data_IF_309133467135
#
_entry.id   IF_309133467135
#
_cell.length_a   1.000
_cell.length_b   1.000
_cell.length_c   1.000
_cell.angle_alpha   90.00
_cell.angle_beta   90.00
_cell.angle_gamma   90.00
#
_symmetry.space_group_name_H-M   'P 1'
#
loop_
_entity.id
_entity.type
_entity.pdbx_description
1 polymer ?
#
# COMPACT_ATOMS: atom_id res chain seq x y z
N UNK A 1 14.69 -16.61 51.80
CA UNK A 1 14.74 -15.38 51.28
C UNK A 1 14.84 -15.29 49.59
N UNK A 2 16.47 -16.20 49.44
CA UNK A 2 16.94 -16.12 47.86
C UNK A 2 16.14 -17.66 47.38
N UNK A 3 15.50 -18.31 47.73
CA UNK A 3 14.59 -19.30 46.75
C UNK A 3 13.16 -18.38 46.46
N UNK A 4 12.06 -17.54 47.10
CA UNK A 4 11.50 -16.84 46.51
C UNK A 4 11.82 -15.92 46.00
N UNK A 5 12.58 -14.88 46.36
CA UNK A 5 12.99 -14.29 45.02
C UNK A 5 13.61 -14.92 43.17
N UNK A 6 14.01 -15.94 43.84
CA UNK A 6 14.14 -16.55 42.32
C UNK A 6 12.66 -17.03 41.39
N UNK A 7 11.75 -17.38 42.75
CA UNK A 7 10.51 -18.25 42.10
C UNK A 7 10.03 -16.65 41.81
N UNK A 8 9.79 -15.85 42.10
CA UNK A 8 9.22 -14.48 41.78
C UNK A 8 9.89 -14.06 40.60
N UNK A 9 10.86 -14.11 40.36
CA UNK A 9 11.59 -13.77 38.89
C UNK A 9 11.42 -14.69 37.99
N UNK A 10 11.36 -15.73 38.13
CA UNK A 10 10.61 -16.52 37.55
C UNK A 10 9.79 -16.60 37.10
N UNK A 11 8.05 -16.15 38.04
CA UNK A 11 7.00 -16.56 37.53
C UNK A 11 6.71 -15.20 37.22
N UNK A 12 7.26 -14.19 36.88
CA UNK A 12 7.58 -12.75 36.11
C UNK A 12 7.86 -13.05 34.90
N UNK A 13 9.01 -13.84 34.52
CA UNK A 13 9.79 -13.89 33.55
C UNK A 13 8.48 -14.64 32.62
N UNK A 14 7.89 -15.54 32.95
CA UNK A 14 7.36 -16.45 32.08
C UNK A 14 6.01 -15.72 32.11
N UNK A 15 5.51 -14.95 33.00
CA UNK A 15 4.14 -13.98 32.43
C UNK A 15 4.62 -12.97 31.58
N UNK A 16 6.15 -12.45 31.57
CA UNK A 16 6.50 -11.39 30.76
C UNK A 16 6.67 -12.52 28.99
N UNK A 17 6.50 -13.73 29.19
CA UNK A 17 6.47 -14.62 27.88
C UNK A 17 5.03 -15.03 27.21
N UNK A 18 4.08 -15.00 27.81
CA UNK A 18 2.89 -14.98 27.88
C UNK A 18 2.00 -13.83 27.38
N UNK A 19 2.82 -12.61 27.49
CA UNK A 19 1.90 -11.46 26.52
C UNK A 19 2.20 -11.40 25.12
N UNK A 20 1.03 -11.21 24.46
CA UNK A 20 0.62 -11.53 22.97
C UNK A 20 1.80 -10.24 22.23
N UNK A 21 2.62 -10.93 21.54
CA UNK A 21 3.71 -9.83 20.93
C UNK A 21 2.94 -9.43 19.78
N UNK A 22 2.52 -8.50 19.82
CA UNK A 22 1.46 -7.29 18.65
C UNK A 22 2.72 -7.14 17.47
N UNK A 23 2.71 -7.70 16.34
CA UNK A 23 2.73 -7.85 15.42
C UNK A 23 2.75 -6.60 14.44
N UNK A 24 2.85 -5.34 14.85
CA UNK A 24 2.94 -4.19 14.26
C UNK A 24 3.93 -4.29 13.15
N UNK A 25 3.60 -4.20 11.81
CA UNK A 25 4.45 -4.08 10.53
C UNK A 25 5.18 -2.69 10.44
N UNK A 26 5.88 -2.68 10.69
CA UNK A 26 5.98 -0.64 10.79
C UNK A 26 5.62 -0.09 9.49
N UNK A 27 4.93 1.04 9.72
CA UNK A 27 4.73 2.15 8.67
C UNK A 27 5.78 3.52 8.50
N UNK A 28 6.54 3.58 7.60
CA UNK A 28 7.64 4.36 7.11
C UNK A 28 6.85 5.60 6.01
N UNK A 29 7.29 6.74 6.26
CA UNK A 29 6.52 7.84 5.55
C UNK A 29 7.51 8.51 5.04
N UNK A 30 7.12 9.38 3.79
CA UNK A 30 8.37 9.60 2.51
C UNK A 30 7.64 11.19 1.94
N UNK A 31 8.63 12.34 1.65
CA UNK A 31 8.46 12.60 0.15
C UNK A 31 9.88 12.59 -0.64
N UNK A 32 9.52 12.62 -1.58
CA UNK A 32 10.27 12.42 -2.56
C UNK A 32 10.28 12.63 -3.83
N UNK A 33 10.34 12.25 -4.92
CA UNK A 33 10.91 11.83 -6.13
C UNK A 33 10.26 10.65 -7.11
N UNK A 34 9.48 9.76 -7.71
CA UNK A 34 9.28 8.58 -8.65
C UNK A 34 10.79 8.62 -8.93
N UNK A 35 11.54 7.74 -8.55
CA UNK A 35 12.64 7.40 -9.33
C UNK A 35 12.49 6.15 -10.72
N UNK A 36 11.74 4.90 -10.81
CA UNK A 36 11.64 4.08 -11.21
C UNK A 36 10.02 3.81 -11.10
N UNK A 37 9.65 3.44 -12.20
CA UNK A 37 8.12 2.23 -11.90
C UNK A 37 8.18 1.51 -12.92
N UNK A 38 8.69 0.05 -12.82
CA UNK A 38 8.81 -1.42 -12.88
C UNK A 38 7.36 -2.17 -13.15
N UNK A 39 6.40 -2.19 -14.05
CA UNK A 39 5.27 -2.80 -14.47
C UNK A 39 5.40 -3.96 -13.99
N UNK A 40 6.19 -4.21 -14.54
CA UNK A 40 6.62 -6.27 -14.66
C UNK A 40 6.84 -6.76 -13.33
N UNK A 41 6.96 -6.35 -12.33
CA UNK A 41 7.71 -6.63 -10.93
C UNK A 41 6.33 -5.89 -9.92
N UNK A 42 5.51 -5.28 -10.54
CA UNK A 42 4.65 -4.29 -9.78
C UNK A 42 5.29 -3.56 -8.18
N UNK A 43 6.40 -3.10 -8.92
CA UNK A 43 7.78 -2.05 -7.81
C UNK A 43 7.84 -0.70 -8.27
N UNK A 44 7.77 0.66 -7.26
CA UNK A 44 7.74 1.17 -7.56
C UNK A 44 9.41 2.06 -6.79
N UNK A 45 10.23 2.56 -7.00
CA UNK A 45 11.00 3.58 -6.64
C UNK A 45 10.80 4.75 -6.25
N UNK A 46 11.40 5.09 -4.55
CA UNK A 46 10.94 7.05 -4.79
C UNK A 46 12.49 7.28 -4.01
N UNK A 47 12.60 8.30 -4.81
CA UNK A 47 14.15 9.36 -4.41
C UNK A 47 13.51 9.46 -3.16
N UNK A 48 13.95 9.39 -1.90
CA UNK A 48 13.66 10.25 -0.83
C UNK A 48 14.18 11.23 -0.80
N UNK A 49 13.66 12.90 -0.44
CA UNK A 49 13.74 13.91 0.30
C UNK A 49 13.97 14.18 1.63
N UNK A 50 12.59 13.63 2.36
CA UNK A 50 11.99 13.79 3.56
C UNK A 50 11.73 12.52 3.72
N UNK A 51 12.12 12.34 5.50
CA UNK A 51 11.23 10.99 6.21
C UNK A 51 10.52 11.68 7.21
N UNK A 52 9.84 11.50 7.67
CA UNK A 52 9.08 11.38 8.87
C UNK A 52 9.25 10.73 9.93
N UNK A 53 9.82 11.45 11.20
CA UNK A 53 10.60 10.93 12.37
C UNK A 53 9.51 11.10 12.91
N UNK A 54 7.80 10.72 12.90
CA UNK A 54 7.18 10.38 14.39
C UNK A 54 6.33 11.97 14.17
N UNK A 55 7.20 12.87 14.38
CA UNK A 55 6.53 14.42 14.86
C UNK A 55 6.81 15.54 13.96
N UNK A 56 7.60 15.30 13.13
CA UNK A 56 7.87 16.30 11.81
C UNK A 56 8.93 15.78 10.61
N UNK A 57 8.62 16.34 9.67
CA UNK A 57 9.58 16.11 8.25
C UNK A 57 10.85 16.49 8.55
N UNK A 58 11.72 15.51 8.22
CA UNK A 58 13.30 15.62 8.46
C UNK A 58 14.36 15.48 7.16
N UNK A 59 15.06 16.12 6.64
CA UNK A 59 15.66 16.06 5.38
C UNK A 59 16.19 14.72 5.64
N UNK A 60 16.26 13.87 4.23
CA UNK A 60 16.71 12.65 4.39
C UNK A 60 18.32 13.07 4.85
N UNK A 61 19.24 14.19 4.36
CA UNK A 61 20.61 14.15 5.16
C UNK A 61 20.90 14.05 6.45
N UNK A 62 19.62 14.31 7.43
CA UNK A 62 19.14 14.53 8.93
C UNK A 62 19.00 13.39 9.20
N UNK A 63 18.50 12.47 8.19
CA UNK A 63 17.48 11.17 9.28
C UNK A 63 18.50 10.19 9.78
N UNK A 64 18.11 9.66 10.43
CA UNK A 64 18.66 8.36 10.84
C UNK A 64 17.95 7.24 10.71
N UNK A 65 16.79 6.67 10.61
CA UNK A 65 15.99 5.86 10.62
C UNK A 65 16.17 5.05 8.86
N UNK A 66 16.81 5.91 8.00
CA UNK A 66 17.14 4.77 6.63
C UNK A 66 18.33 4.86 6.15
N UNK A 67 18.58 3.79 5.35
CA UNK A 67 20.46 3.82 5.19
C UNK A 67 20.44 4.66 3.56
N UNK A 68 19.76 4.72 2.99
CA UNK A 68 19.46 4.71 1.82
C UNK A 68 18.52 5.76 1.08
N UNK A 69 18.62 6.57 0.50
CA UNK A 69 17.57 7.78 -0.26
C UNK A 69 16.68 6.99 -1.47
N UNK A 70 17.00 5.99 -1.61
CA UNK A 70 16.16 4.97 -2.49
C UNK A 70 15.91 3.76 -1.92
N UNK A 71 14.20 4.10 -2.10
CA UNK A 71 13.55 3.19 -1.20
C UNK A 71 13.03 2.57 -2.73
N UNK A 72 12.20 1.25 -2.00
CA UNK A 72 11.64 0.71 -3.21
C UNK A 72 10.40 -0.27 -2.74
N UNK A 73 9.08 -0.22 -2.75
CA UNK A 73 8.40 -1.29 -2.45
C UNK A 73 7.28 -1.96 -3.50
N UNK A 74 5.93 -2.47 -3.31
CA UNK A 74 5.36 -3.32 -4.26
C UNK A 74 4.15 -1.97 -4.36
N UNK A 75 3.55 -2.16 -5.46
CA UNK A 75 1.76 -1.74 -5.20
C UNK A 75 1.92 -2.79 -6.70
N UNK A 76 0.40 -2.96 -6.32
CA UNK A 76 -0.41 -3.61 -6.95
C UNK A 76 -1.60 -2.64 -7.81
N UNK A 77 -1.59 -1.56 -7.21
CA UNK A 77 -2.38 -0.54 -7.89
C UNK A 77 -2.67 -0.30 -8.94
N UNK A 78 -2.83 0.02 -10.02
CA UNK A 78 -2.36 0.05 -11.58
C UNK A 78 -2.28 1.21 -12.03
N UNK A 79 -3.45 2.22 -11.35
CA UNK A 79 -3.65 3.57 -11.15
C UNK A 79 -1.84 4.16 -11.53
N UNK A 80 -1.60 3.65 -10.25
CA UNK A 80 -0.11 3.96 -9.79
C UNK A 80 0.98 4.21 -10.76
N UNK A 81 1.14 2.55 -11.45
CA UNK A 81 1.68 2.71 -12.62
C UNK A 81 1.28 3.21 -13.99
N UNK A 82 0.31 3.57 -14.21
CA UNK A 82 -0.56 4.62 -15.22
C UNK A 82 0.05 6.32 -14.97
N UNK A 83 0.07 6.73 -14.25
CA UNK A 83 -0.07 7.62 -13.86
C UNK A 83 0.81 8.46 -13.38
N UNK A 84 1.10 7.85 -12.19
CA UNK A 84 2.75 8.41 -11.86
C UNK A 84 3.53 8.71 -12.91
N UNK A 85 4.76 9.00 -13.20
CA UNK A 85 5.45 9.07 -14.19
C UNK A 85 7.26 10.08 -13.07
N UNK A 86 8.03 9.01 -13.91
CA UNK A 86 9.34 9.40 -13.31
C UNK A 86 9.53 11.02 -13.10
N UNK A 87 10.05 11.37 -11.96
CA UNK A 87 10.12 13.10 -11.31
C UNK A 87 8.98 13.59 -10.98
N UNK A 88 8.16 12.69 -10.84
CA UNK A 88 6.74 13.12 -9.91
C UNK A 88 7.09 13.52 -8.50
N UNK A 89 7.08 14.40 -7.50
CA UNK A 89 6.94 14.48 -6.55
C UNK A 89 5.58 13.95 -5.69
N UNK A 90 6.06 13.04 -4.88
CA UNK A 90 4.82 12.39 -4.19
C UNK A 90 5.41 12.66 -2.70
N UNK A 91 4.34 12.24 -1.92
CA UNK A 91 4.31 11.59 -0.11
C UNK A 91 3.96 10.23 -0.74
N UNK A 92 4.68 9.68 0.57
CA UNK A 92 4.08 7.61 0.33
C UNK A 92 4.39 7.01 1.67
N UNK A 93 3.68 6.37 1.90
CA UNK A 93 3.62 5.32 3.34
C UNK A 93 3.86 4.21 2.63
N UNK A 94 4.95 3.67 3.40
CA UNK A 94 5.66 1.96 3.14
C UNK A 94 4.72 1.34 4.24
N UNK A 95 4.71 0.20 4.34
CA UNK A 95 4.61 -0.92 5.06
C UNK A 95 5.59 -2.03 5.20
N UNK A 96 6.53 -1.80 6.31
CA UNK A 96 7.49 -3.39 6.03
C UNK A 96 8.64 -2.87 5.59
N UNK A 97 9.55 -3.49 5.02
CA UNK A 97 11.24 -3.50 4.16
C UNK A 97 11.33 -2.34 3.12
N UNK A 98 11.92 -1.53 3.20
CA UNK A 98 12.30 -0.73 2.32
C UNK A 98 12.90 -1.18 0.79
N UNK A 99 13.77 -1.97 0.99
CA UNK A 99 14.25 -2.71 -0.42
C UNK A 99 13.80 -3.69 -0.91
N UNK A 100 12.42 -3.00 -1.49
CA UNK A 100 11.32 -3.70 -2.57
C UNK A 100 10.50 -4.99 -1.66
N UNK A 101 10.78 -5.22 -0.67
CA UNK A 101 9.44 -6.80 -0.27
C UNK A 101 8.64 -6.07 0.44
N UNK A 102 8.35 -4.56 1.07
CA UNK A 102 7.80 -3.87 1.78
C UNK A 102 6.31 -3.46 0.34
N UNK A 103 5.10 -3.07 0.93
CA UNK A 103 4.37 -2.58 0.27
C UNK A 103 3.88 -1.02 0.57
N UNK A 104 3.93 -0.53 -0.72
CA UNK A 104 3.51 1.15 -0.54
C UNK A 104 1.65 1.21 -0.42
N UNK A 105 1.54 1.69 0.65
CA UNK A 105 -0.17 1.26 0.97
C UNK A 105 -0.73 2.87 1.21
N UNK A 106 -0.27 4.07 0.82
CA UNK A 106 -0.51 5.29 0.49
C UNK A 106 0.09 6.35 -0.10
N UNK A 107 0.14 6.48 -1.53
CA UNK A 107 0.76 7.30 -2.26
C UNK A 107 0.06 8.50 -2.95
N UNK A 108 0.51 9.99 -2.65
CA UNK A 108 -0.03 11.19 -2.90
C UNK A 108 0.69 11.74 -4.01
N UNK A 109 0.13 12.41 -5.04
CA UNK A 109 0.99 12.98 -6.05
C UNK A 109 0.87 14.23 -5.54
N UNK A 110 2.26 15.06 -5.63
CA UNK A 110 2.34 16.56 -4.62
C UNK A 110 2.22 17.38 -5.79
N UNK A 111 1.32 17.92 -6.05
CA UNK A 111 1.13 19.29 -7.48
C UNK A 111 2.17 20.55 -6.72
N UNK A 112 2.32 21.55 -7.41
CA UNK A 112 2.93 22.77 -7.06
C UNK A 112 2.09 23.82 -7.22
N UNK A 113 1.54 24.38 -6.54
CA UNK A 113 0.95 25.82 -6.57
C UNK A 113 1.34 27.26 -6.64
N UNK A 114 2.31 26.81 -5.44
CA UNK A 114 3.71 28.12 -5.43
C UNK A 114 4.42 27.09 -5.14
N UNK A 115 5.53 28.52 -4.64
CA UNK A 115 7.14 27.64 -3.90
C UNK A 115 6.89 27.29 -2.89
N UNK A 116 5.74 27.60 -2.15
CA UNK A 116 5.65 27.19 -0.71
C UNK A 116 4.07 26.63 -0.40
N UNK A 117 3.66 26.42 -0.99
CA UNK A 117 2.10 25.26 -1.86
C UNK A 117 2.34 24.29 -1.90
N UNK A 118 2.18 22.75 -1.37
CA UNK A 118 2.61 21.57 -2.58
C UNK A 118 1.35 20.61 -1.88
N UNK A 119 0.58 21.03 -2.20
CA UNK A 119 -1.16 20.27 -1.91
C UNK A 119 -0.98 18.60 -2.16
N UNK A 120 -1.88 17.43 -1.85
CA UNK A 120 -2.01 16.69 -2.44
C UNK A 120 -3.10 17.21 -3.96
N UNK A 121 -2.71 16.52 -5.26
CA UNK A 121 -3.75 16.62 -6.38
C UNK A 121 -4.40 15.33 -6.66
N UNK A 122 -3.34 14.20 -5.97
CA UNK A 122 -3.83 12.58 -6.59
C UNK A 122 -3.57 11.93 -4.79
N UNK A 123 -4.71 10.85 -4.90
CA UNK A 123 -4.04 9.84 -4.11
C UNK A 123 -4.64 8.62 -4.02
N UNK A 124 -3.55 7.61 -4.19
CA UNK A 124 -4.13 6.50 -4.21
C UNK A 124 -3.45 5.02 -2.81
N UNK A 125 -4.59 4.54 -2.87
CA UNK A 125 -4.34 3.88 -1.06
C UNK A 125 -4.37 4.56 0.02
N UNK A 126 -4.36 4.37 1.30
CA UNK A 126 -4.98 4.99 2.43
C UNK A 126 -4.70 6.13 2.85
N UNK A 127 -5.53 7.51 2.71
CA UNK A 127 -5.80 8.55 3.29
C UNK A 127 -5.41 8.79 4.59
N UNK A 128 -5.67 8.24 5.85
CA UNK A 128 -5.21 8.53 6.71
C UNK A 128 -4.15 8.27 7.25
N UNK A 129 -2.52 7.55 5.79
CA UNK A 129 -0.88 7.39 5.67
C UNK A 129 -0.57 8.23 5.55
N UNK A 130 -1.20 9.60 4.88
CA UNK A 130 -0.51 10.89 4.31
C UNK A 130 -1.41 12.11 5.22
N UNK A 131 -0.33 13.18 5.70
CA UNK A 131 -0.42 14.12 6.46
C UNK A 131 -0.52 15.12 5.03
N UNK A 132 -0.16 15.83 3.93
CA UNK A 132 -0.24 16.65 3.43
C UNK A 132 -1.70 16.68 3.56
N UNK A 133 -2.25 18.06 3.26
CA UNK A 133 -3.57 18.10 2.71
C UNK A 133 -3.78 18.17 0.96
N UNK A 134 -5.26 18.40 0.50
CA UNK A 134 -5.11 18.62 -0.22
C UNK A 134 -5.73 20.31 -0.91
N UNK A 135 -5.92 20.71 -2.37
CA UNK A 135 -5.47 21.79 -2.54
C UNK A 135 -6.80 22.84 -2.01
N UNK A 136 -6.45 23.82 -1.59
CA UNK A 136 -7.67 24.81 -1.12
C UNK A 136 -7.83 24.63 -0.12
N UNK A 137 -7.42 24.03 1.16
CA UNK A 137 -7.79 23.00 2.36
C UNK A 137 -8.80 21.97 2.37
N UNK A 138 -8.89 21.39 1.60
CA UNK A 138 -9.80 20.20 1.59
C UNK A 138 -9.22 18.97 2.82
N UNK A 139 -10.03 18.70 3.71
CA UNK A 139 -9.84 17.58 4.40
C UNK A 139 -10.88 16.43 4.31
N UNK A 140 -10.37 15.80 3.78
CA UNK A 140 -10.74 14.06 3.52
C UNK A 140 -10.30 13.20 5.50
N UNK A 141 -11.47 12.68 5.33
CA UNK A 141 -11.75 12.21 6.65
C UNK A 141 -12.80 11.11 6.36
N UNK A 142 -12.54 9.49 6.95
CA UNK A 142 -13.33 8.04 6.55
C UNK A 142 -13.73 7.47 8.09
N UNK A 143 -14.16 6.60 8.20
CA UNK A 143 -14.52 5.48 9.34
C UNK A 143 -15.35 4.42 8.23
N UNK A 144 -15.03 3.25 8.62
CA UNK A 144 -15.40 1.94 7.90
C UNK A 144 -16.46 0.76 8.96
N UNK A 145 -16.82 -0.06 8.11
CA UNK A 145 -18.22 -0.84 8.79
C UNK A 145 -17.35 -2.57 8.55
N UNK A 146 -17.50 -2.95 9.94
CA UNK A 146 -16.95 -4.50 9.69
C UNK A 146 -17.71 -5.11 9.06
N UNK A 147 -17.71 -6.31 8.30
CA UNK A 147 -18.14 -7.54 7.48
C UNK A 147 -17.51 -8.73 8.58
N UNK A 148 -18.68 -8.35 9.52
CA UNK A 148 -17.95 -9.22 10.50
C UNK A 148 -18.13 -11.02 10.30
N UNK A 149 -18.80 -11.32 9.36
CA UNK A 149 -18.99 -12.46 8.65
C UNK A 149 -17.83 -13.13 8.14
N UNK A 150 -16.86 -12.37 7.56
CA UNK A 150 -15.74 -12.38 6.62
C UNK A 150 -14.40 -12.38 7.54
N UNK A 151 -14.18 -12.08 8.21
CA UNK A 151 -12.78 -11.26 9.74
C UNK A 151 -12.11 -12.69 9.06
N UNK A 152 -10.47 -12.54 8.95
CA UNK A 152 -9.60 -13.05 8.67
C UNK A 152 -8.22 -12.58 9.84
N UNK A 153 -8.26 -13.08 10.92
CA UNK A 153 -7.54 -13.27 12.03
C UNK A 153 -8.06 -11.60 12.81
N UNK A 154 -7.57 -10.61 12.39
CA UNK A 154 -7.18 -9.41 13.16
C UNK A 154 -8.06 -8.06 12.40
N UNK A 155 -8.45 -8.35 11.32
CA UNK A 155 -8.96 -7.48 10.56
C UNK A 155 -9.92 -8.28 9.73
N UNK A 156 -11.04 -7.52 10.03
CA UNK A 156 -11.99 -7.60 8.29
C UNK A 156 -12.55 -7.02 7.43
N UNK A 157 -13.38 -7.23 6.29
CA UNK A 157 -13.43 -6.55 5.24
C UNK A 157 -14.10 -5.55 5.41
N UNK A 158 -13.77 -4.56 5.02
CA UNK A 158 -15.16 -3.51 5.00
C UNK A 158 -16.29 -3.50 4.27
N UNK A 159 -17.45 -3.01 4.79
CA UNK A 159 -18.64 -3.52 3.87
C UNK A 159 -18.90 -2.05 3.37
N UNK A 160 -18.77 -0.99 3.99
CA UNK A 160 -18.87 0.48 3.12
C UNK A 160 -18.16 1.28 4.06
N UNK A 161 -17.39 2.57 3.19
CA UNK A 161 -16.61 3.48 4.22
C UNK A 161 -17.93 4.91 4.22
N UNK A 162 -17.91 5.12 5.52
CA UNK A 162 -18.48 7.07 6.08
C UNK A 162 -17.33 7.92 5.68
N UNK A 163 -17.66 8.27 4.14
CA UNK A 163 -16.76 9.46 4.61
C UNK A 163 -17.32 10.35 4.39
N UNK A 164 -16.14 11.83 5.02
CA UNK A 164 -16.53 12.74 5.45
C UNK A 164 -15.80 14.33 4.45
N UNK A 165 -16.03 15.19 3.43
CA UNK A 165 -15.07 16.32 3.48
C UNK A 165 -15.41 17.12 3.74
N UNK A 166 -14.58 18.00 4.23
CA UNK A 166 -14.65 19.33 4.79
C UNK A 166 -13.65 20.65 3.99
N UNK A 167 -13.95 21.51 3.73
CA UNK A 167 -13.02 22.91 3.34
C UNK A 167 -13.22 23.88 4.21
N UNK A 168 -11.79 24.59 4.54
CA UNK A 168 -11.88 25.77 5.86
C UNK A 168 -12.58 25.25 7.62
N UNK A 169 -12.07 24.33 7.60
CA UNK A 169 -13.10 23.78 8.70
C UNK A 169 -14.45 23.63 8.66
N UNK A 170 -15.78 23.63 7.40
CA UNK A 170 -16.61 23.25 7.41
C UNK A 170 -17.06 22.26 6.30
N UNK A 171 -17.79 21.62 7.01
CA UNK A 171 -18.10 20.03 6.32
C UNK A 171 -19.33 20.51 5.23
N UNK A 172 -18.69 19.65 3.76
CA UNK A 172 -19.36 20.36 2.75
C UNK A 172 -20.24 19.32 2.31
N UNK A 173 -19.98 17.81 2.58
CA UNK A 173 -20.69 16.77 2.33
C UNK A 173 -20.43 15.62 2.85
N UNK A 174 -20.99 14.99 3.39
CA UNK A 174 -20.91 13.19 3.93
C UNK A 174 -21.91 12.33 3.13
N UNK A 175 -21.06 10.97 2.79
CA UNK A 175 -21.58 9.98 2.11
C UNK A 175 -21.07 8.77 2.40
N UNK A 176 -22.14 7.39 2.61
CA UNK A 176 -22.04 5.94 3.04
C UNK A 176 -21.58 5.74 1.14
N UNK A 177 -20.30 5.38 1.04
CA UNK A 177 -19.99 4.55 0.02
C UNK A 177 -19.33 3.13 0.18
N UNK A 178 -20.15 2.25 -1.06
CA UNK A 178 -19.69 1.03 -1.09
C UNK A 178 -18.39 0.48 -1.81
N UNK A 179 -17.89 -0.33 -1.66
CA UNK A 179 -16.39 -0.68 -2.93
C UNK A 179 -16.89 -0.71 -3.81
N UNK A 180 -16.00 -0.40 -4.75
CA UNK A 180 -15.90 0.15 -6.15
C UNK A 180 -16.46 1.85 -6.41
N UNK A 181 -17.33 2.03 -5.39
CA UNK A 181 -18.36 3.42 -5.86
C UNK A 181 -17.21 4.69 -6.06
N UNK A 182 -17.78 5.92 -6.85
CA UNK A 182 -17.03 6.54 -7.09
C UNK A 182 -17.96 8.14 -6.90
N UNK A 183 -17.36 8.79 -6.07
CA UNK A 183 -18.47 9.89 -5.93
C UNK A 183 -17.38 11.32 -5.97
N UNK A 184 -18.54 12.76 -6.56
CA UNK A 184 -17.86 14.11 -6.69
C UNK A 184 -18.15 14.91 -5.60
N UNK A 185 -17.69 15.10 -4.28
CA UNK A 185 -17.95 15.61 -3.46
C UNK A 185 -17.42 17.34 -3.40
N UNK A 186 -18.58 17.63 -2.78
CA UNK A 186 -19.10 19.28 -3.59
C UNK A 186 -19.47 19.79 -4.60
N UNK A 187 -19.66 18.58 -5.96
CA UNK A 187 -20.42 19.29 -7.08
C UNK A 187 -20.98 20.36 -6.66
N UNK A 188 -22.21 20.47 -5.96
CA UNK A 188 -23.27 21.57 -5.93
C UNK A 188 -22.57 22.90 -5.15
N UNK A 189 -21.62 22.53 -4.71
CA UNK A 189 -21.05 24.05 -4.35
C UNK A 189 -20.54 25.18 -4.97
N UNK A 190 -20.06 26.48 -4.85
CA UNK A 190 -19.36 27.24 -5.89
C UNK A 190 -18.15 26.75 -5.69
N UNK A 191 -16.95 25.97 -5.42
CA UNK A 191 -15.91 25.47 -5.21
C UNK A 191 -15.36 25.27 -6.59
N UNK A 192 -13.80 26.07 -7.26
CA UNK A 192 -13.51 25.74 -8.30
C UNK A 192 -13.26 24.32 -8.48
N UNK A 193 -12.75 23.64 -7.26
CA UNK A 193 -11.95 22.77 -7.37
C UNK A 193 -13.11 21.46 -6.40
N UNK A 194 -12.83 20.11 -6.18
CA UNK A 194 -13.67 19.02 -5.76
C UNK A 194 -13.11 17.90 -5.73
N UNK A 195 -13.33 17.03 -4.76
CA UNK A 195 -12.81 15.81 -4.61
C UNK A 195 -13.57 14.49 -5.60
N UNK A 196 -13.05 14.36 -6.83
CA UNK A 196 -13.44 13.26 -7.21
C UNK A 196 -12.52 11.68 -6.53
N UNK A 197 -13.46 10.94 -4.99
CA UNK A 197 -13.08 10.30 -4.55
C UNK A 197 -13.94 8.59 -5.47
N UNK A 198 -13.25 7.42 -5.26
CA UNK A 198 -13.44 6.57 -5.28
C UNK A 198 -13.06 5.72 -4.24
N UNK A 199 -13.80 5.02 -3.38
CA UNK A 199 -13.30 4.09 -2.49
C UNK A 199 -13.27 2.51 -3.24
N UNK A 200 -12.29 2.15 -3.23
CA UNK A 200 -12.01 0.78 -3.55
C UNK A 200 -12.49 -0.27 -2.99
N UNK A 201 -11.59 -0.38 -1.96
CA UNK A 201 -11.92 -1.73 -1.14
C UNK A 201 -11.54 -1.17 0.34
N UNK A 202 -11.59 -1.96 1.33
CA UNK A 202 -10.66 -1.37 2.81
C UNK A 202 -11.25 -2.77 3.97
N UNK A 203 -10.31 -2.53 5.37
CA UNK A 203 -10.47 -3.33 6.00
C UNK A 203 -10.95 -2.37 7.00
N UNK A 204 -11.41 -2.92 8.25
CA UNK A 204 -11.76 -2.28 9.78
C UNK A 204 -11.07 -3.61 10.74
N UNK A 205 -10.87 -3.24 11.62
CA UNK A 205 -10.36 -3.72 12.87
C UNK A 205 -11.29 -4.98 13.07
N UNK A 206 -11.43 -5.99 13.57
CA UNK A 206 -12.13 -7.45 13.96
C UNK A 206 -12.94 -6.67 15.42
N UNK A 207 -12.12 -6.00 16.01
CA UNK A 207 -12.81 -5.42 17.70
C UNK A 207 -14.01 -4.70 17.42
N UNK A 208 -14.21 -4.38 16.06
CA UNK A 208 -15.62 -4.04 16.04
C UNK A 208 -16.63 -4.86 15.93
N UNK A 209 -16.80 -6.12 15.72
CA UNK A 209 -17.26 -6.91 16.08
C UNK A 209 -17.37 -7.29 17.43
N UNK A 210 -18.72 -7.91 17.95
CA UNK A 210 -19.13 -8.15 19.26
C UNK A 210 -18.70 -10.06 19.63
N UNK A 211 -18.29 -10.33 18.72
CA UNK A 211 -17.93 -11.75 18.68
C UNK A 211 -16.06 -12.05 18.58
N UNK A 212 -15.70 -10.77 18.25
CA UNK A 212 -14.40 -11.18 18.10
C UNK A 212 -13.39 -11.19 19.43
N UNK A 213 -12.58 -12.28 19.58
CA UNK A 213 -11.26 -12.26 20.49
C UNK A 213 -10.27 -11.60 20.83
N UNK A 214 -9.91 -10.70 21.27
CA UNK A 214 -8.76 -9.49 21.52
C UNK A 214 -7.94 -10.42 20.94
N UNK A 215 -7.22 -10.08 19.86
CA UNK A 215 -6.25 -10.19 18.44
C UNK A 215 -5.59 -9.34 18.53
N UNK A 216 -4.30 -9.21 19.19
CA UNK A 216 -3.49 -8.28 18.30
C UNK A 216 -2.60 -8.35 16.94
N UNK A 217 -3.16 -7.95 15.70
CA UNK A 217 -2.49 -7.95 14.72
C UNK A 217 -2.23 -7.06 13.56
N UNK A 218 -2.30 -7.05 12.31
CA UNK A 218 -2.14 -6.10 11.21
C UNK A 218 -3.20 -5.18 11.15
N UNK A 219 -2.35 -4.20 11.17
CA UNK A 219 -3.69 -3.03 10.97
C UNK A 219 -4.35 -2.82 9.55
N UNK A 220 -5.82 -2.67 9.95
CA UNK A 220 -6.40 -2.05 8.92
C UNK A 220 -5.80 -0.87 7.70
N UNK A 221 -5.79 -1.83 6.72
CA UNK A 221 -6.09 -0.79 5.47
C UNK A 221 -7.06 -0.19 4.84
N UNK A 222 -7.10 1.12 4.21
CA UNK A 222 -8.39 1.51 3.17
C UNK A 222 -8.01 1.49 1.87
N UNK A 223 -8.15 1.12 0.73
CA UNK A 223 -7.96 1.89 -0.65
C UNK A 223 -8.68 2.36 -0.72
N UNK A 224 -8.56 3.90 -1.62
CA UNK A 224 -8.72 5.01 -1.86
C UNK A 224 -8.28 5.55 -2.94
N UNK A 225 -8.67 6.30 -3.86
CA UNK A 225 -8.39 6.64 -5.36
C UNK A 225 -9.28 8.49 -4.92
N UNK A 226 -8.28 9.18 -5.05
CA UNK A 226 -8.57 10.82 -4.77
C UNK A 226 -8.29 11.44 -5.58
N UNK A 227 -9.09 12.05 -6.70
CA UNK A 227 -8.74 13.31 -7.73
C UNK A 227 -9.11 14.48 -6.86
N UNK A 228 -8.03 15.30 -6.82
CA UNK A 228 -8.35 16.85 -6.35
C UNK A 228 -8.45 18.00 -8.09
N UNK A 229 -9.48 18.47 -8.71
CA UNK A 229 -9.62 18.43 -9.86
C UNK A 229 -10.28 19.16 -10.10
N UNK A 230 -10.23 20.42 -10.72
CA UNK A 230 -11.43 21.35 -11.36
C UNK A 230 -13.01 20.83 -11.80
N UNK A 231 -13.86 21.53 -10.61
CA UNK A 231 -14.85 21.29 -11.14
C UNK A 231 -15.76 21.25 -12.72
N UNK A 232 -15.04 22.29 -13.30
CA UNK A 232 -15.67 22.70 -15.04
C UNK A 232 -15.27 21.19 -15.74
N UNK A 233 -14.20 20.26 -15.18
CA UNK A 233 -13.62 19.29 -16.01
C UNK A 233 -14.42 18.53 -15.88
N UNK A 234 -14.85 18.24 -14.35
CA UNK A 234 -16.16 16.78 -13.98
C UNK A 234 -17.77 17.68 -14.61
N UNK A 235 -17.98 18.27 -14.79
CA UNK A 235 -19.37 18.87 -15.28
C UNK A 235 -19.45 18.61 -16.45
N UNK A 236 -17.87 18.75 -17.48
CA UNK A 236 -18.06 18.51 -18.58
C UNK A 236 -18.16 17.55 -19.05
N UNK A 237 -17.50 16.39 -18.04
CA UNK A 237 -17.22 14.94 -18.76
C UNK A 237 -18.75 14.17 -18.32
N UNK A 238 -19.52 14.64 -17.45
CA UNK A 238 -20.93 14.36 -17.39
C UNK A 238 -21.93 14.56 -17.99
N UNK A 239 -21.95 16.09 -18.85
CA UNK A 239 -22.92 16.46 -20.01
C UNK A 239 -22.19 16.33 -21.53
N UNK A 240 -20.90 15.33 -21.38
CA UNK A 240 -20.58 15.24 -22.93
C UNK A 240 -21.59 13.86 -23.40
N UNK A 241 -22.78 14.01 -23.86
CA UNK A 241 -23.55 13.20 -24.19
C UNK A 241 -22.83 12.48 -25.64
N UNK A 242 -22.34 10.53 -25.30
CA UNK A 242 -21.33 9.80 -26.48
C UNK A 242 -22.11 10.48 -27.55
N UNK A 243 -21.57 10.62 -28.61
CA UNK A 243 -21.94 10.87 -30.05
C UNK A 243 -21.23 10.10 -30.69
N UNK A 244 -22.40 8.86 -30.47
CA UNK A 244 -21.82 7.93 -31.57
C UNK A 244 -22.00 8.35 -32.76
N UNK A 245 -20.46 8.68 -33.06
CA UNK A 245 -20.23 8.72 -34.81
C UNK A 245 -20.38 7.64 -34.94
N UNK A 246 -21.61 6.81 -36.79
CA UNK A 246 -21.94 5.51 -37.03
C UNK A 246 -19.89 5.71 -37.41
N UNK A 247 -19.60 4.16 -37.13
CA UNK A 247 -18.14 4.10 -37.87
C UNK A 247 -18.93 3.35 -39.09
N UNK A 248 -18.31 4.29 -40.17
CA UNK A 248 -18.92 3.95 -41.48
C UNK A 248 -17.57 2.56 -41.40
N UNK A 249 -18.48 1.74 -41.98
CA UNK A 249 -17.40 0.17 -42.48
C UNK A 249 -16.75 0.59 -43.77
N UNK A 250 -15.61 1.06 -43.97
CA UNK A 250 -15.04 0.86 -45.28
C UNK A 250 -14.45 -0.65 -45.39
N UNK A 251 -15.27 -1.44 -46.17
CA UNK A 251 -14.65 -2.85 -46.52
C UNK A 251 -13.50 -2.40 -47.10
N UNK A 252 -12.58 -2.68 -46.73
CA UNK A 252 -10.96 -2.50 -47.58
C UNK A 252 -11.20 -3.68 -48.32
N UNK A 253 -11.17 -4.60 -49.24
CA UNK A 253 -11.22 -5.76 -50.32
C UNK A 253 -9.57 -6.56 -49.81
N UNK A 254 -9.75 -7.22 -49.09
CA UNK A 254 -8.30 -8.07 -49.11
C UNK A 254 -7.20 -7.91 -50.89
N UNK A 255 -6.27 -7.93 -50.57
CA UNK A 255 -5.48 -7.57 -51.74
C UNK A 255 -5.05 -9.02 -51.42
N UNK A 256 -5.03 -9.92 -52.50
CA UNK A 256 -3.78 -11.01 -52.18
C UNK A 256 -2.70 -11.46 -51.69
N UNK A 257 -1.96 -11.98 -50.97
CA UNK A 257 -0.63 -11.71 -50.84
C UNK A 257 -0.22 -13.11 -51.85
N UNK A 258 1.00 -12.74 -52.19
CA UNK A 258 2.09 -13.63 -52.78
C UNK A 258 2.27 -14.96 -52.46
N UNK A 259 2.78 -15.70 -52.81
CA UNK A 259 3.06 -17.36 -52.49
C UNK A 259 4.39 -16.80 -51.88
N UNK A 260 4.47 -17.21 -50.10
CA UNK A 260 6.10 -17.50 -49.58
C UNK A 260 6.78 -18.37 -50.51
N UNK A 261 8.00 -18.41 -50.99
CA UNK A 261 9.48 -19.62 -50.72
C UNK A 261 9.48 -20.37 -50.16
N UNK A 262 9.16 -21.93 -50.15
CA UNK A 262 10.04 -23.15 -49.56
C UNK A 262 11.01 -23.19 -49.09
N UNK A 263 11.58 -23.18 -47.98
CA UNK A 263 12.79 -22.91 -47.12
C UNK A 263 12.99 -25.16 -47.60
N UNK A 264 14.00 -25.61 -47.56
CA UNK A 264 14.64 -26.95 -47.32
C UNK A 264 14.39 -27.45 -46.04
N UNK A 265 14.03 -28.90 -46.07
CA UNK A 265 14.25 -29.60 -44.71
C UNK A 265 14.84 -29.55 -43.98
N UNK A 266 14.85 -28.96 -42.46
CA UNK A 266 15.18 -29.22 -41.19
C UNK A 266 15.90 -30.70 -40.83
N UNK A 267 16.74 -31.03 -41.18
CA UNK A 267 17.39 -32.57 -40.41
C UNK A 267 17.29 -32.65 -38.70
N UNK A 268 16.73 -33.30 -38.36
CA UNK A 268 16.02 -33.68 -36.98
C UNK A 268 17.71 -34.02 -36.27
N UNK A 269 18.48 -33.91 -35.60
CA UNK A 269 19.29 -34.25 -34.62
C UNK A 269 18.63 -34.99 -33.54
N UNK A 270 19.16 -35.97 -32.94
CA UNK A 270 18.25 -37.50 -32.14
C UNK A 270 18.66 -36.61 -30.95
N UNK A 271 17.56 -37.21 -30.36
CA UNK A 271 17.55 -37.04 -28.43
C UNK A 271 18.77 -37.42 -27.53
N UNK A 272 18.91 -36.87 -26.84
CA UNK A 272 19.56 -37.34 -26.05
C UNK A 272 19.13 -38.49 -24.90
N UNK A 273 19.73 -39.38 -24.67
CA UNK A 273 18.74 -40.33 -23.54
C UNK A 273 19.10 -39.88 -21.86
N UNK A 274 18.02 -39.86 -20.86
CA UNK A 274 17.58 -39.56 -19.92
C UNK A 274 19.18 -40.47 -18.31
N UNK A 275 19.72 -40.02 -18.70
CA UNK A 275 20.80 -39.61 -17.37
C UNK A 275 20.35 -40.44 -15.94
N UNK A 276 20.61 -41.17 -15.32
CA UNK A 276 20.41 -42.37 -14.15
C UNK A 276 20.05 -41.19 -12.70
N UNK A 277 18.75 -41.30 -12.32
CA UNK A 277 18.38 -40.74 -11.15
C UNK A 277 19.79 -41.31 -9.69
N UNK A 278 20.46 -40.49 -9.26
CA UNK A 278 21.24 -40.92 -8.10
C UNK A 278 20.45 -40.70 -6.80
N UNK A 279 20.08 -41.73 -6.13
CA UNK A 279 19.67 -42.15 -4.78
C UNK A 279 20.97 -41.76 -4.01
N UNK A 280 20.28 -41.07 -2.64
CA UNK A 280 21.18 -40.43 -2.01
C UNK A 280 20.31 -39.83 -0.73
N UNK A 281 20.16 -40.15 0.18
CA UNK A 281 19.90 -39.24 1.73
C UNK A 281 18.82 -38.18 1.81
N UNK A 282 18.12 -38.45 3.06
CA UNK A 282 17.13 -37.80 3.55
C UNK A 282 17.64 -36.78 4.42
N UNK A 283 16.86 -35.22 4.10
CA UNK A 283 17.22 -34.52 5.52
C UNK A 283 15.88 -35.04 5.85
N UNK A 284 16.32 -35.45 7.29
CA UNK A 284 15.63 -35.45 8.85
C UNK A 284 15.54 -33.67 9.14
N UNK A 285 14.36 -34.05 9.74
CA UNK A 285 13.57 -32.97 10.45
C UNK A 285 14.71 -32.78 11.63
N UNK A 286 15.75 -31.42 11.25
CA UNK A 286 16.71 -30.99 12.85
C UNK A 286 15.70 -30.05 13.12
N UNK A 287 14.98 -30.45 14.70
CA UNK A 287 13.80 -29.94 15.34
C UNK A 287 15.17 -29.37 16.20
N UNK A 288 15.16 -28.02 16.38
CA UNK A 288 16.18 -27.29 17.58
C UNK A 288 15.78 -27.37 18.92
N UNK A 289 15.72 -27.98 19.50
CA UNK A 289 15.60 -28.00 20.70
C UNK A 289 16.88 -28.18 21.80
N UNK A 290 17.09 -27.22 22.72
CA UNK A 290 18.30 -27.10 23.71
C UNK A 290 19.35 -25.88 23.19
N UNK A 291 19.58 -25.03 24.01
CA UNK A 291 20.08 -25.15 25.46
C UNK A 291 19.79 -24.52 26.54
N UNK A 292 19.22 -24.92 27.67
CA UNK A 292 18.98 -24.23 29.18
C UNK A 292 20.84 -24.89 29.43
N UNK A 293 21.54 -24.08 29.90
CA UNK A 293 22.54 -24.47 31.24
C UNK A 293 23.67 -23.82 30.48
N UNK A 294 24.03 -22.73 30.90
CA UNK A 294 25.05 -22.44 31.41
C UNK A 294 25.50 -20.62 31.90
N UNK A 295 25.42 -20.56 33.13
CA UNK A 295 26.25 -19.45 34.01
C UNK A 295 25.94 -19.71 35.82
N UNK A 296 26.57 -21.15 35.71
CA UNK A 296 27.04 -21.37 37.66
C UNK A 296 28.55 -20.91 37.20
N UNK A 297 28.85 -20.27 37.95
CA UNK A 297 30.37 -20.80 38.47
C UNK A 297 30.94 -20.23 37.56
N UNK A 298 31.17 -18.41 38.13
CA UNK A 298 32.31 -17.97 38.04
C UNK A 298 32.08 -16.20 38.47
N UNK A 299 32.22 -16.18 40.20
CA UNK A 299 32.99 -15.56 40.45
C UNK A 299 32.93 -15.63 42.15
N UNK A 300 33.88 -16.98 42.84
CA UNK A 300 34.86 -17.23 43.98
C UNK A 300 35.63 -15.82 43.53
N UNK A 301 35.51 -14.46 44.24
CA UNK A 301 36.90 -14.09 45.21
C UNK A 301 36.56 -12.11 44.91
N UNK A 302 36.62 -11.93 46.65
CA UNK A 302 36.48 -10.40 47.59
C UNK A 302 34.84 -10.20 47.38
#
# INVERSE_FOLDING_TARGET
MKKIILATMLLLAVSLAVMPVSAVIQEQHFKGQVSVIDAAKNTMTVQVNYVYEGTEWVPYSKATTIPNNIIRGKTDNPLIQKELKQGDAVEACLMGDTDGSGEWIAMGKIGSVSSTETPLITLYGDPSKLFSDFYQGYVFRYSTVAQCESCTGTVCPSEAAFVTVSKDGEIIEEKEMAPGETYVFGKDTENQYVLQVTYNFGQTSSQECSSAPMMVGPQPINDFTIYDTQRSAILESMTATPTATPAQATVTEATPVPPEPRDPPVTTAPTPSPMPTKSGLGFELIIIAGIIGSAIAVLRRY
#
